data_IF_678210628075
#
_entry.id   IF_678210628075
#
_cell.length_a   1.000
_cell.length_b   1.000
_cell.length_c   1.000
_cell.angle_alpha   90.00
_cell.angle_beta   90.00
_cell.angle_gamma   90.00
#
_symmetry.space_group_name_H-M   'P 1'
#
loop_
_entity.id
_entity.type
_entity.pdbx_description
1 polymer ?
#
# COMPACT_ATOMS: atom_id res chain seq x y z
N UNK A 1 -4.25 9.39 -8.81
CA UNK A 1 -3.22 8.04 -8.68
C UNK A 1 -2.23 8.70 -7.64
N UNK A 2 -1.45 9.13 -8.57
CA UNK A 2 -0.24 10.24 -8.22
C UNK A 2 -0.41 10.94 -6.89
N UNK A 3 -1.43 11.80 -6.78
CA UNK A 3 -1.90 12.47 -5.54
C UNK A 3 -2.18 11.82 -4.42
N UNK A 4 -2.86 10.69 -4.80
CA UNK A 4 -3.63 10.06 -3.79
C UNK A 4 -1.97 8.96 -3.26
N UNK A 5 -1.20 8.56 -3.87
CA UNK A 5 -0.12 7.88 -2.82
C UNK A 5 1.23 8.35 -2.60
N UNK A 6 0.90 10.21 -3.07
CA UNK A 6 1.93 10.91 -2.23
C UNK A 6 1.27 11.26 -0.99
N UNK A 7 -0.32 11.67 -1.22
CA UNK A 7 -0.95 12.32 -0.16
C UNK A 7 -1.21 11.49 1.45
N UNK A 8 -1.29 10.33 0.91
CA UNK A 8 -2.56 9.61 1.82
C UNK A 8 -0.92 8.50 1.89
N UNK A 9 -0.25 8.09 3.59
CA UNK A 9 1.19 7.18 3.65
C UNK A 9 0.54 6.04 3.83
N UNK A 10 1.38 5.12 3.25
CA UNK A 10 0.73 3.98 3.72
C UNK A 10 1.42 2.95 5.40
N UNK A 11 0.19 2.65 6.05
CA UNK A 11 0.77 2.34 7.94
C UNK A 11 -0.20 1.04 8.27
N UNK A 12 -0.09 0.44 9.26
CA UNK A 12 -1.03 -0.27 9.61
C UNK A 12 -1.16 -0.30 11.58
N UNK A 13 -1.05 1.14 11.66
CA UNK A 13 -0.96 1.72 13.06
C UNK A 13 -2.25 0.98 13.64
N UNK A 14 -3.21 1.37 13.04
CA UNK A 14 -4.64 0.35 13.83
C UNK A 14 -4.57 -0.65 14.11
N UNK A 15 -3.88 -1.15 13.20
CA UNK A 15 -3.69 -3.44 13.43
C UNK A 15 -2.77 -3.40 14.29
N UNK A 16 -1.60 -2.44 14.57
CA UNK A 16 -0.75 -3.37 15.81
C UNK A 16 -1.29 -2.44 16.88
N UNK A 17 -2.37 -1.28 17.42
CA UNK A 17 -2.86 -1.05 18.43
C UNK A 17 -3.88 -2.49 18.42
N UNK A 18 -4.69 -2.79 17.73
CA UNK A 18 -5.41 -3.65 17.93
C UNK A 18 -6.89 -2.73 18.47
N UNK A 19 -6.85 -1.32 17.27
CA UNK A 19 -8.29 -0.75 16.89
C UNK A 19 -8.37 -0.64 16.29
N UNK A 20 -8.27 -1.39 15.12
CA UNK A 20 -8.97 -0.78 13.43
C UNK A 20 -10.56 -1.44 13.75
N UNK A 21 -11.23 -0.68 12.71
CA UNK A 21 -12.58 -0.65 13.03
C UNK A 21 -13.53 -0.98 11.78
N UNK A 22 -12.72 -1.40 10.66
CA UNK A 22 -13.11 -2.38 9.92
C UNK A 22 -12.52 -1.77 8.50
N UNK A 23 -12.86 -1.98 7.42
CA UNK A 23 -12.68 -1.43 5.63
C UNK A 23 -13.66 -0.68 4.83
N UNK A 24 -14.89 -0.69 5.38
CA UNK A 24 -16.37 0.27 5.03
C UNK A 24 -15.52 1.66 4.99
N UNK A 25 -16.19 1.96 3.79
CA UNK A 25 -15.94 3.59 3.40
C UNK A 25 -15.77 4.73 4.01
N UNK A 26 -16.92 4.39 4.69
CA UNK A 26 -17.50 5.72 6.05
C UNK A 26 -16.08 5.40 7.01
N UNK A 27 -15.82 4.55 7.55
CA UNK A 27 -14.62 4.76 8.36
C UNK A 27 -12.92 4.65 7.74
N UNK A 28 -12.80 4.37 6.50
CA UNK A 28 -11.98 4.86 6.02
C UNK A 28 -11.70 6.51 5.48
N UNK A 29 -13.13 6.33 4.86
CA UNK A 29 -13.26 7.82 4.91
C UNK A 29 -13.03 8.76 5.81
N UNK A 30 -13.29 8.67 7.07
CA UNK A 30 -12.87 9.31 8.50
C UNK A 30 -11.61 9.44 9.01
N UNK A 31 -10.73 8.17 8.82
CA UNK A 31 -9.42 7.83 8.78
C UNK A 31 -8.67 8.64 7.72
N UNK A 32 -8.94 8.36 6.63
CA UNK A 32 -7.90 8.80 5.75
C UNK A 32 -7.83 10.18 5.21
N UNK A 33 -9.29 10.82 5.37
CA UNK A 33 -9.54 12.45 4.54
C UNK A 33 -9.63 13.17 5.77
N UNK A 34 -10.00 12.50 6.89
CA UNK A 34 -10.77 13.21 8.17
C UNK A 34 -9.25 13.41 9.24
N UNK A 35 -8.64 12.55 8.89
CA UNK A 35 -7.07 13.00 9.72
C UNK A 35 -5.99 12.98 9.15
N UNK A 36 -4.58 13.19 9.66
CA UNK A 36 -3.52 13.19 9.17
C UNK A 36 -2.91 11.76 9.11
N UNK A 37 -3.77 10.67 8.61
CA UNK A 37 -3.58 9.09 8.91
C UNK A 37 -3.38 8.61 7.86
N UNK A 38 -2.77 7.54 7.37
CA UNK A 38 -2.71 6.32 6.57
C UNK A 38 -3.42 5.38 6.42
N UNK A 39 -3.36 4.52 5.59
CA UNK A 39 -4.11 2.98 6.04
C UNK A 39 -3.13 2.20 4.88
N UNK A 40 -3.67 0.57 4.62
CA UNK A 40 -2.74 -0.53 4.07
C UNK A 40 -3.89 -0.62 3.03
N UNK A 41 -3.50 -1.45 1.84
CA UNK A 41 -3.81 -1.79 1.05
C UNK A 41 -5.66 -1.78 0.80
N UNK A 42 -6.27 -2.28 1.83
CA UNK A 42 -7.88 -2.14 1.50
C UNK A 42 -8.38 -1.19 1.60
N UNK A 43 -7.81 -0.08 2.68
CA UNK A 43 -8.41 1.26 2.85
C UNK A 43 -8.03 1.64 1.52
N UNK A 44 -6.57 2.19 1.16
CA UNK A 44 -6.35 2.44 -0.36
C UNK A 44 -7.03 2.39 -1.26
N UNK A 45 -7.00 1.20 -1.47
CA UNK A 45 -7.65 0.72 -2.41
C UNK A 45 -9.49 1.05 -2.58
N UNK A 46 -9.60 0.67 -1.43
CA UNK A 46 -11.15 0.51 -1.04
C UNK A 46 -11.66 1.96 -1.21
N UNK A 47 -10.80 2.87 -0.51
CA UNK A 47 -11.07 4.59 -1.36
C UNK A 47 -11.34 5.03 -2.58
N UNK A 48 -9.88 4.93 -3.03
CA UNK A 48 -9.48 5.17 -4.12
C UNK A 48 -10.42 4.73 -5.36
N UNK A 49 -11.09 2.94 -5.20
CA UNK A 49 -11.73 3.05 -6.27
C UNK A 49 -13.36 3.57 -6.21
N UNK A 50 -14.36 4.08 -4.68
CA UNK A 50 -15.13 4.80 -4.64
C UNK A 50 -14.81 5.77 -5.17
N UNK A 51 -13.78 6.70 -5.20
CA UNK A 51 -13.22 7.72 -6.12
C UNK A 51 -13.47 7.60 -7.16
N UNK A 52 -12.30 6.50 -7.93
CA UNK A 52 -13.03 6.50 -9.50
C UNK A 52 -14.28 6.18 -10.24
N UNK A 53 -15.10 5.13 -9.09
CA UNK A 53 -16.60 5.13 -9.75
C UNK A 53 -17.06 5.94 -9.99
N UNK A 54 -16.96 7.04 -8.42
CA UNK A 54 -18.32 8.30 -8.42
C UNK A 54 -17.26 9.87 -9.79
N UNK A 55 -16.00 9.20 -10.28
CA UNK A 55 -15.70 9.73 -11.31
C UNK A 55 -16.43 9.49 -13.29
N UNK A 56 -17.28 8.41 -12.49
CA UNK A 56 -17.27 7.43 -14.20
C UNK A 56 -16.83 6.40 -14.45
N UNK A 57 -15.53 6.26 -13.68
CA UNK A 57 -14.62 5.42 -14.52
C UNK A 57 -14.65 3.68 -14.50
N UNK A 58 -14.73 2.36 -15.01
CA UNK A 58 -14.78 1.13 -14.78
C UNK A 58 -13.58 0.78 -14.10
N UNK A 59 -14.24 0.17 -12.55
CA UNK A 59 -13.22 -0.29 -11.75
C UNK A 59 -13.32 -2.13 -11.33
N UNK A 60 -11.94 -2.47 -11.77
CA UNK A 60 -12.18 -3.96 -11.73
C UNK A 60 -11.07 -4.09 -10.14
N UNK A 61 -11.78 -4.39 -9.36
CA UNK A 61 -11.67 -5.23 -7.99
C UNK A 61 -10.79 -6.23 -8.01
N UNK A 62 -9.51 -6.33 -7.70
CA UNK A 62 -8.40 -7.81 -7.79
C UNK A 62 -7.97 -8.14 -6.12
N UNK A 63 -7.18 -9.45 -6.56
CA UNK A 63 -6.77 -9.74 -5.15
C UNK A 63 -5.48 -10.48 -5.75
N UNK A 64 -4.30 -9.97 -5.38
CA UNK A 64 -2.72 -9.88 -5.67
C UNK A 64 -2.36 -10.62 -4.64
N UNK A 65 -0.77 -11.55 -5.19
CA UNK A 65 0.32 -11.76 -4.29
C UNK A 65 1.12 -10.84 -4.45
N UNK A 66 1.68 -10.14 -2.84
CA UNK A 66 2.92 -9.72 -3.20
C UNK A 66 4.14 -10.79 -2.75
N UNK A 67 5.05 -10.38 -3.37
CA UNK A 67 6.53 -10.77 -3.63
C UNK A 67 6.45 -12.71 -4.09
N UNK A 68 5.77 -12.61 -5.67
CA UNK A 68 5.16 -13.50 -5.82
C UNK A 68 6.44 -14.74 -5.77
N UNK A 69 7.31 -15.21 -5.79
CA UNK A 69 8.36 -16.17 -5.78
C UNK A 69 8.47 -16.91 -4.45
N UNK A 70 7.74 -16.26 -2.84
CA UNK A 70 7.22 -16.93 -2.23
C UNK A 70 6.15 -16.77 -1.85
N UNK A 71 5.65 -17.85 -0.53
CA UNK A 71 4.35 -19.22 -0.62
C UNK A 71 3.37 -18.45 0.01
N UNK A 72 3.31 -16.94 -0.02
CA UNK A 72 2.77 -15.76 0.67
C UNK A 72 1.10 -15.95 0.50
N UNK A 73 0.30 -15.59 0.82
CA UNK A 73 -1.29 -15.55 0.87
C UNK A 73 -1.46 -14.69 -0.46
N UNK A 74 -3.00 -14.44 -1.48
CA UNK A 74 -3.38 -13.56 -1.59
C UNK A 74 -4.23 -12.47 -1.32
N UNK A 75 -3.65 -11.48 -0.54
CA UNK A 75 -4.52 -10.61 0.31
C UNK A 75 -3.91 -8.93 -0.26
N UNK A 76 -3.32 -8.89 -1.26
CA UNK A 76 -3.14 -7.05 -1.56
C UNK A 76 -4.73 -6.80 -2.57
N UNK A 77 -5.25 -6.04 -2.05
CA UNK A 77 -6.45 -5.65 -2.79
C UNK A 77 -5.22 -4.27 -3.90
N UNK A 78 -5.59 -4.69 -5.43
CA UNK A 78 -4.72 -4.11 -6.41
C UNK A 78 -6.64 -3.85 -7.08
N UNK A 79 -6.60 -2.41 -8.09
CA UNK A 79 -7.18 -2.13 -9.10
C UNK A 79 -6.67 -2.28 -10.11
N UNK A 80 -7.60 -2.44 -11.37
CA UNK A 80 -7.31 -2.36 -12.79
C UNK A 80 -8.59 -1.22 -13.29
N UNK A 81 -8.66 -0.35 -13.93
CA UNK A 81 -9.26 0.93 -14.29
C UNK A 81 -9.08 1.04 -15.72
N UNK A 82 -10.26 0.78 -16.70
CA UNK A 82 -10.54 1.05 -17.90
C UNK A 82 -10.75 2.80 -18.29
N UNK A 83 -9.26 3.11 -19.45
CA UNK A 83 -9.77 4.52 -19.63
C UNK A 83 -9.45 4.37 -21.40
N UNK A 84 -10.37 5.26 -21.81
CA UNK A 84 -10.12 5.26 -23.12
C UNK A 84 -9.76 3.68 -23.99
N UNK A 85 -10.60 2.83 -23.48
CA UNK A 85 -10.50 1.37 -24.65
C UNK A 85 -9.48 0.29 -23.79
N UNK A 86 -8.60 0.87 -22.90
CA UNK A 86 -7.15 0.53 -22.66
C UNK A 86 -7.37 0.36 -20.75
N UNK A 87 -6.33 -0.69 -20.67
CA UNK A 87 -6.86 -1.11 -18.90
C UNK A 87 -5.38 -0.48 -18.19
N UNK A 88 -5.72 -0.19 -17.04
CA UNK A 88 -4.39 0.51 -16.26
C UNK A 88 -4.47 -0.23 -14.80
N UNK A 89 -3.28 -1.11 -14.35
CA UNK A 89 -3.04 -1.58 -12.89
C UNK A 89 -2.74 0.12 -12.37
N UNK A 90 -3.68 0.37 -11.53
CA UNK A 90 -3.85 1.71 -10.53
C UNK A 90 -3.58 0.93 -9.10
N UNK A 91 -2.29 0.57 -8.60
CA UNK A 91 -2.40 -0.28 -7.16
C UNK A 91 -1.36 1.59 -6.47
N UNK A 92 -2.48 1.89 -5.73
CA UNK A 92 -2.36 2.70 -4.82
C UNK A 92 -1.86 2.21 -3.39
N UNK A 93 -2.30 0.75 -2.99
CA UNK A 93 -2.40 0.08 -1.92
C UNK A 93 -1.37 -0.29 -1.45
N UNK A 94 0.02 -0.74 -2.14
CA UNK A 94 1.52 -1.25 -1.86
C UNK A 94 2.18 -0.34 -1.18
N UNK A 95 1.45 1.02 -1.00
CA UNK A 95 2.65 2.36 -0.45
C UNK A 95 3.91 1.90 -1.31
N UNK A 96 5.09 1.54 -1.06
CA UNK A 96 6.34 1.97 -2.52
C UNK A 96 6.25 0.84 -3.26
N UNK A 97 4.92 0.95 -3.89
CA UNK A 97 5.10 0.12 -5.19
C UNK A 97 5.46 0.68 -6.45
N UNK A 98 3.97 1.69 -7.10
CA UNK A 98 4.10 2.65 -8.54
C UNK A 98 3.37 3.64 -7.75
N UNK A 99 3.88 4.67 -8.57
CA UNK A 99 3.24 6.06 -8.36
C UNK A 99 2.19 6.41 -9.41
N UNK A 100 2.48 6.34 -10.86
CA UNK A 100 1.85 6.23 -12.14
C UNK A 100 0.76 5.19 -12.28
N UNK A 101 -0.03 5.30 -12.68
CA UNK A 101 -1.37 4.35 -13.72
C UNK A 101 -0.26 3.33 -14.52
N UNK A 102 -0.03 2.31 -14.60
CA UNK A 102 0.71 1.44 -15.32
C UNK A 102 0.11 0.52 -16.51
N UNK A 103 0.01 1.07 -17.83
CA UNK A 103 -0.55 0.31 -18.51
C UNK A 103 -0.32 -1.30 -18.53
N UNK A 104 -1.73 -1.75 -19.03
CA UNK A 104 -1.51 -3.72 -18.75
C UNK A 104 -1.02 -3.72 -20.21
N UNK A 105 -0.17 -3.35 -20.98
CA UNK A 105 0.57 -3.97 -22.09
C UNK A 105 2.35 -5.21 -21.67
N UNK A 106 1.39 -6.44 -22.24
CA UNK A 106 2.90 -7.24 -22.23
C UNK A 106 4.11 -6.60 -22.26
N UNK A 107 5.56 -6.31 -21.53
CA UNK A 107 6.56 -5.86 -21.85
C UNK A 107 7.09 -4.71 -21.55
N UNK A 108 5.64 -3.98 -21.45
CA UNK A 108 5.63 -2.08 -20.96
C UNK A 108 6.59 -1.86 -19.61
N UNK A 109 7.65 -1.11 -20.12
CA UNK A 109 8.75 -0.79 -19.14
C UNK A 109 8.33 1.33 -18.80
N UNK A 110 8.51 1.35 -17.54
CA UNK A 110 8.30 3.09 -17.52
C UNK A 110 8.75 3.19 -16.11
N UNK A 111 9.30 4.25 -15.85
CA UNK A 111 9.72 4.40 -14.91
C UNK A 111 8.29 5.17 -13.70
N UNK A 112 8.87 4.51 -12.44
CA UNK A 112 8.26 4.80 -11.18
C UNK A 112 8.44 5.29 -10.31
N UNK A 113 8.46 6.75 -10.03
CA UNK A 113 9.10 7.58 -9.72
C UNK A 113 11.11 7.74 -9.35
N UNK A 114 11.42 7.19 -10.46
CA UNK A 114 12.95 7.20 -10.23
C UNK A 114 13.04 5.65 -11.12
N UNK A 115 12.41 4.66 -10.48
CA UNK A 115 12.28 2.93 -10.65
C UNK A 115 12.20 2.45 -11.84
N UNK A 116 12.94 1.83 -12.56
CA UNK A 116 12.28 0.55 -13.76
C UNK A 116 11.63 -0.22 -13.48
N UNK A 117 10.08 0.30 -14.19
CA UNK A 117 9.15 -0.85 -13.58
C UNK A 117 9.26 -1.76 -15.04
N UNK A 118 8.51 -2.82 -14.54
CA UNK A 118 8.04 -4.06 -16.10
C UNK A 118 6.67 -4.43 -15.78
N UNK A 119 6.09 -4.53 -16.37
CA UNK A 119 4.66 -5.58 -16.44
C UNK A 119 4.86 -6.32 -17.60
N UNK A 120 4.57 -7.95 -16.75
CA UNK A 120 4.96 -8.92 -17.97
C UNK A 120 3.45 -9.74 -17.85
N UNK A 121 2.87 -10.70 -18.87
CA UNK A 121 1.81 -11.55 -19.02
C UNK A 121 2.32 -13.22 -19.38
N UNK A 122 1.86 -13.91 -18.45
CA UNK A 122 1.85 -14.90 -19.22
C UNK A 122 0.19 -15.80 -18.70
N UNK A 123 -0.25 -16.14 -19.99
CA UNK A 123 -0.92 -16.43 -19.61
C UNK A 123 -2.45 -15.44 -19.57
N UNK A 124 -3.31 -15.68 -18.32
CA UNK A 124 -3.85 -14.99 -17.22
C UNK A 124 -3.36 -14.25 -16.37
N UNK A 125 -1.88 -14.07 -16.54
CA UNK A 125 -1.29 -13.90 -14.87
C UNK A 125 -0.20 -12.04 -15.57
N UNK A 126 -0.24 -11.64 -14.77
CA UNK A 126 0.42 -10.02 -14.91
C UNK A 126 0.95 -10.07 -13.73
N UNK A 127 2.34 -10.00 -14.72
CA UNK A 127 3.62 -9.64 -12.75
C UNK A 127 4.04 -8.43 -13.15
N UNK A 128 3.98 -7.66 -11.89
CA UNK A 128 4.66 -6.41 -12.45
C UNK A 128 6.09 -6.87 -11.10
N UNK A 129 7.21 -5.79 -12.24
CA UNK A 129 8.88 -6.03 -11.22
C UNK A 129 9.08 -4.41 -11.06
N UNK A 130 9.74 -4.43 -9.86
CA UNK A 130 10.88 -3.13 -9.75
C UNK A 130 12.32 -3.58 -10.36
N UNK A 131 13.05 -3.15 -11.08
CA UNK A 131 13.81 -3.79 -11.43
C UNK A 131 13.99 -5.44 -11.60
N UNK A 132 14.70 -6.49 -11.23
CA UNK A 132 15.01 -7.38 -11.82
C UNK A 132 14.03 -8.43 -10.46
N UNK A 133 13.24 -7.73 -9.34
CA UNK A 133 12.20 -8.25 -8.14
C UNK A 133 10.73 -8.43 -9.28
N UNK A 134 10.24 -9.19 -8.89
CA UNK A 134 8.90 -9.68 -8.73
C UNK A 134 7.88 -9.32 -7.45
N UNK A 135 7.44 -8.11 -7.50
CA UNK A 135 6.92 -7.07 -6.49
C UNK A 135 5.38 -7.28 -6.83
N UNK A 136 4.62 -7.87 -7.33
CA UNK A 136 3.19 -8.51 -7.36
C UNK A 136 2.84 -9.35 -8.23
N UNK A 137 2.05 -10.04 -8.48
CA UNK A 137 1.62 -10.95 -9.33
C UNK A 137 -0.27 -11.07 -9.12
N UNK A 138 -0.86 -10.87 -10.10
CA UNK A 138 -2.36 -11.30 -10.25
C UNK A 138 -3.08 -11.27 -11.56
N UNK A 139 -4.31 -11.58 -11.68
CA UNK A 139 -5.29 -11.90 -12.83
C UNK A 139 -6.27 -11.12 -12.66
N UNK A 140 -7.10 -11.80 -13.86
CA UNK A 140 -8.04 -10.40 -13.55
C UNK A 140 -9.57 -11.09 -12.68
N UNK A 141 -9.06 -11.72 -11.95
CA UNK A 141 -10.24 -12.10 -10.91
C UNK A 141 -11.19 -11.17 -10.25
N UNK A 142 -12.41 -10.51 -10.36
CA UNK A 142 -13.40 -9.85 -9.59
C UNK A 142 -13.53 -10.06 -8.01
N UNK A 143 -13.50 -8.98 -7.32
CA UNK A 143 -13.71 -9.46 -6.00
C UNK A 143 -14.58 -8.47 -5.88
N UNK A 144 -15.05 -8.85 -4.42
CA UNK A 144 -16.54 -8.59 -4.29
C UNK A 144 -15.81 -7.66 -2.85
N UNK A 145 -16.56 -6.97 -2.19
CA UNK A 145 -16.01 -6.20 -0.57
C UNK A 145 -16.29 -7.07 0.12
N UNK A 146 -16.89 -7.88 0.10
CA UNK A 146 -16.84 -9.03 0.95
C UNK A 146 -15.83 -10.14 1.43
N UNK A 147 -14.93 -10.77 -0.04
CA UNK A 147 -14.10 -10.89 -0.16
C UNK A 147 -13.01 -10.09 0.92
N UNK A 148 -12.63 -8.68 0.88
CA UNK A 148 -12.10 -8.11 1.08
C UNK A 148 -12.25 -8.34 2.73
N UNK A 149 -13.29 -8.09 3.26
CA UNK A 149 -13.36 -8.36 4.90
C UNK A 149 -13.06 -9.76 5.48
N UNK A 150 -13.06 -10.64 4.66
CA UNK A 150 -11.91 -12.39 5.00
C UNK A 150 -10.75 -11.94 4.57
N UNK A 151 -10.35 -11.64 3.91
CA UNK A 151 -8.62 -10.98 3.85
C UNK A 151 -8.63 -10.24 5.22
N UNK A 152 -9.14 -9.17 4.91
CA UNK A 152 -8.48 -8.01 6.35
C UNK A 152 -8.63 -8.81 7.84
N UNK A 153 -9.46 -9.53 7.42
CA UNK A 153 -9.66 -10.49 8.97
C UNK A 153 -7.80 -10.97 9.22
N UNK A 154 -7.41 -11.52 8.37
CA UNK A 154 -6.18 -12.59 8.14
C UNK A 154 -4.95 -11.63 8.27
N UNK A 155 -5.39 -10.59 7.54
CA UNK A 155 -4.13 -9.86 7.40
C UNK A 155 -4.11 -8.75 8.83
N UNK A 156 -5.29 -8.35 9.83
CA UNK A 156 -5.10 -7.55 10.60
C UNK A 156 -5.21 -7.90 11.74
N UNK A 157 -5.83 -9.97 12.06
CA UNK A 157 -5.50 -10.48 13.13
C UNK A 157 -4.87 -11.66 13.36
N UNK A 158 -4.52 -12.68 12.61
CA UNK A 158 -3.87 -13.16 12.31
C UNK A 158 -2.73 -13.17 12.53
N UNK A 159 -1.89 -14.34 13.58
CA UNK A 159 -0.82 -14.40 14.60
C UNK A 159 0.43 -14.71 13.24
N UNK A 160 0.33 -15.06 12.04
CA UNK A 160 0.67 -15.31 10.76
C UNK A 160 1.01 -14.30 10.12
N UNK A 161 -0.03 -12.77 9.87
CA UNK A 161 0.35 -11.98 9.12
C UNK A 161 1.21 -10.83 10.01
N UNK A 162 2.46 -10.77 8.64
CA UNK A 162 3.26 -9.61 8.95
C UNK A 162 3.11 -7.92 9.51
N UNK A 163 1.93 -8.10 9.06
CA UNK A 163 1.39 -6.94 9.73
C UNK A 163 0.71 -6.72 11.03
N UNK A 164 0.85 -7.50 11.89
CA UNK A 164 -0.31 -7.62 13.60
C UNK A 164 0.81 -7.76 14.61
N UNK A 165 2.36 -7.69 14.05
CA UNK A 165 3.24 -7.88 15.24
C UNK A 165 4.56 -6.62 14.86
N UNK A 166 4.82 -5.80 13.74
CA UNK A 166 4.92 -4.53 13.38
C UNK A 166 4.77 -3.61 12.83
N UNK A 167 5.01 -2.90 13.32
CA UNK A 167 5.07 -0.97 12.89
C UNK A 167 5.33 -1.57 11.06
N UNK A 168 4.27 -0.75 10.53
CA UNK A 168 4.96 -0.87 9.15
C UNK A 168 4.28 0.36 8.69
N UNK A 169 5.26 1.16 8.01
CA UNK A 169 5.24 2.83 7.39
C UNK A 169 6.06 2.65 6.21
N UNK A 170 5.17 3.55 5.34
CA UNK A 170 5.96 3.88 3.64
C UNK A 170 5.55 4.70 3.33
N UNK A 171 6.45 5.34 2.49
CA UNK A 171 5.62 6.73 1.73
C UNK A 171 7.18 7.06 0.68
N UNK A 172 5.69 7.22 -0.94
CA UNK A 172 6.37 7.44 -1.89
C UNK A 172 6.49 8.72 -2.83
N UNK A 173 7.80 8.86 -3.05
CA UNK A 173 7.69 10.57 -3.49
C UNK A 173 8.56 10.48 -5.34
N UNK A 174 8.30 11.53 -6.29
CA UNK A 174 9.98 11.26 -7.23
C UNK A 174 11.11 11.55 -6.41
N UNK A 175 11.96 9.90 -6.64
CA UNK A 175 12.99 9.74 -6.70
C UNK A 175 13.31 9.09 -4.88
N UNK A 176 12.42 9.25 -4.28
CA UNK A 176 12.75 8.66 -2.85
C UNK A 176 11.29 7.49 -2.01
N UNK A 177 11.47 6.55 -1.71
CA UNK A 177 11.12 5.83 -0.93
C UNK A 177 11.44 5.70 0.29
N UNK A 178 10.48 5.98 1.45
CA UNK A 178 10.43 6.01 3.08
C UNK A 178 10.01 4.86 3.59
N UNK A 179 10.32 3.63 4.32
CA UNK A 179 10.38 2.51 4.51
C UNK A 179 10.44 2.10 6.31
N UNK A 180 9.33 2.76 7.05
CA UNK A 180 9.56 2.44 8.67
C UNK A 180 9.11 0.90 9.00
N UNK A 181 9.79 0.25 9.37
CA UNK A 181 9.49 -1.41 10.00
C UNK A 181 9.97 -1.56 10.91
N UNK A 182 8.64 -1.64 12.38
CA UNK A 182 9.41 -1.63 13.90
C UNK A 182 9.75 -0.31 13.98
N UNK A 183 11.08 -0.16 14.23
CA UNK A 183 12.00 1.04 14.28
C UNK A 183 13.05 1.31 13.13
N UNK A 184 12.78 0.78 12.52
CA UNK A 184 14.54 1.24 11.52
C UNK A 184 13.66 2.37 10.26
N UNK A 185 13.84 3.06 10.11
CA UNK A 185 13.51 3.74 9.07
C UNK A 185 14.77 3.70 7.97
N UNK A 186 14.11 2.76 6.78
CA UNK A 186 14.92 3.03 5.78
C UNK A 186 14.64 4.02 4.57
N UNK A 187 15.60 4.82 4.13
CA UNK A 187 15.40 5.92 2.92
C UNK A 187 16.24 5.30 1.58
N UNK A 188 15.41 4.78 0.74
CA UNK A 188 15.87 4.48 -0.50
C UNK A 188 15.77 5.80 -1.88
N UNK A 189 16.79 5.28 -2.29
CA UNK A 189 17.00 5.97 -3.81
C UNK A 189 17.18 5.54 -4.79
N UNK A 190 16.51 5.81 -6.66
CA UNK A 190 17.02 5.62 -8.02
C UNK A 190 18.50 4.80 -8.14
N UNK A 191 19.42 5.48 -7.72
CA UNK A 191 20.94 5.34 -7.71
C UNK A 191 21.29 4.14 -6.97
N UNK A 192 20.13 3.57 -5.85
CA UNK A 192 20.80 2.50 -5.38
C UNK A 192 21.20 2.54 -4.23
N UNK A 193 21.51 4.02 -3.43
CA UNK A 193 21.87 4.59 -2.43
C UNK A 193 20.70 4.15 -1.45
N UNK A 194 20.91 3.48 -0.19
CA UNK A 194 20.23 3.59 0.59
C UNK A 194 20.48 3.78 2.28
N UNK A 195 20.01 4.51 2.90
CA UNK A 195 19.95 4.59 4.83
C UNK A 195 19.41 3.62 5.01
N UNK A 196 19.68 3.49 6.28
CA UNK A 196 18.87 3.16 7.62
C UNK A 196 19.23 3.64 8.71
N UNK A 197 18.22 4.08 9.55
CA UNK A 197 18.55 4.75 10.93
C UNK A 197 17.38 3.90 12.26
N UNK A 198 17.48 3.29 13.26
CA UNK A 198 17.02 3.31 14.28
C UNK A 198 16.41 4.23 15.04
N UNK A 199 14.87 4.41 15.49
CA UNK A 199 14.29 5.56 15.85
C UNK A 199 14.47 5.29 17.15
N UNK A 200 14.53 6.27 18.03
CA UNK A 200 14.36 5.85 19.37
C UNK A 200 12.74 6.27 19.61
N UNK A 201 12.74 5.67 20.79
CA UNK A 201 11.44 6.31 21.22
C UNK A 201 10.23 7.86 21.32
N UNK A 202 11.49 8.48 21.70
CA UNK A 202 11.54 9.88 22.00
C UNK A 202 11.05 10.63 20.01
N UNK A 203 11.89 10.07 19.90
CA UNK A 203 11.77 10.92 17.76
C UNK A 203 10.84 10.02 17.38
N UNK A 204 10.16 9.21 17.58
CA UNK A 204 9.36 8.70 17.00
C UNK A 204 7.88 9.53 16.65
N UNK A 205 7.32 10.88 17.44
CA UNK A 205 6.37 10.96 17.10
C UNK A 205 6.70 12.07 15.69
N UNK A 206 8.21 12.72 15.98
CA UNK A 206 8.82 13.65 15.03
C UNK A 206 8.67 12.64 13.46
N UNK A 207 9.50 11.23 13.89
CA UNK A 207 9.25 10.79 12.74
C UNK A 207 8.05 10.34 11.83
N UNK A 208 6.96 9.99 13.04
CA UNK A 208 5.73 9.67 12.02
C UNK A 208 4.96 10.78 11.28
N UNK A 209 5.04 12.13 12.37
CA UNK A 209 4.22 14.02 11.33
C UNK A 209 5.42 13.45 10.49
N UNK A 210 7.06 12.93 10.01
CA UNK A 210 7.46 13.99 8.47
C UNK A 210 7.08 12.58 7.54
N UNK A 211 6.19 11.56 8.08
CA UNK A 211 5.95 10.67 7.03
C UNK A 211 4.48 10.67 6.85
N UNK A 212 3.95 12.03 7.17
CA UNK A 212 2.44 12.10 7.11
C UNK A 212 1.36 11.57 8.07
N UNK A 213 2.13 11.29 9.31
CA UNK A 213 1.28 10.72 10.45
C UNK A 213 0.94 11.42 11.75
N UNK A 214 0.18 11.79 11.91
CA UNK A 214 -0.58 12.14 13.52
C UNK A 214 -1.22 11.52 14.07
N UNK A 215 -0.37 10.88 15.27
CA UNK A 215 -1.22 10.49 16.02
C UNK A 215 -1.78 10.76 17.85
N UNK A 216 -2.74 10.26 18.26
CA UNK A 216 -3.69 11.71 19.10
C UNK A 216 -2.30 10.85 20.25
N UNK A 217 -2.10 11.59 21.39
CA UNK A 217 -1.42 11.12 22.99
C UNK A 217 -1.30 9.61 23.25
N UNK A 218 -2.77 9.37 23.31
CA UNK A 218 -2.92 8.17 23.47
C UNK A 218 -2.42 6.98 23.16
N UNK A 219 -2.53 7.03 21.25
CA UNK A 219 -2.24 6.14 20.06
C UNK A 219 -0.73 6.47 20.08
N UNK A 220 -0.10 6.77 20.38
CA UNK A 220 1.87 7.39 20.31
C UNK A 220 2.58 6.60 21.54
N UNK A 221 1.63 7.05 22.92
CA UNK A 221 1.92 6.58 23.95
C UNK A 221 1.75 4.72 24.05
N UNK A 222 0.76 4.24 23.29
CA UNK A 222 0.52 3.12 23.49
C UNK A 222 1.36 2.45 22.40
N UNK A 223 2.09 3.09 21.07
CA UNK A 223 2.79 2.28 20.32
C UNK A 223 4.28 2.32 20.65
N UNK A 224 4.61 3.60 21.15
CA UNK A 224 6.10 3.25 22.28
C UNK A 224 5.94 2.35 23.44
N UNK A 225 5.17 1.12 23.47
CA UNK A 225 5.38 0.48 24.73
C UNK A 225 5.38 -0.54 24.00
N UNK A 226 5.37 -1.23 22.56
CA UNK A 226 4.99 -2.12 22.04
C UNK A 226 5.60 -2.51 20.76
N UNK A 227 6.04 -1.50 19.45
CA UNK A 227 6.86 -1.51 18.81
C UNK A 227 8.33 -1.85 18.04
#
# INVERSE_FOLDING_TARGET
>A
MRAHVQAIPFENVDVVLGQHQGISLDVVSAKLVGRRRGGYCYEQSGLFAAVLEQLGYTVHRLSARVQPRRPGPYTHMTLVVDVDGRSFLADVGFGAGILDPMPLLDGHEVDQAGWLHRITRNGDWWTLQKGEEDILEFRLNEMHPIDYEVYHHYTSTHPKSPFTGRLVIMTLEPGVSRRLLGRELTVERPDGSSETTTIAPDELDATLKDLGIELTPDELERLKTGY
#
